data_IF_188361665248
#
_entry.id   IF_188361665248
#
_cell.length_a   1.000
_cell.length_b   1.000
_cell.length_c   1.000
_cell.angle_alpha   90.00
_cell.angle_beta   90.00
_cell.angle_gamma   90.00
#
_symmetry.space_group_name_H-M   'P 1'
#
loop_
_entity.id
_entity.type
_entity.pdbx_description
1 polymer ?
#
# COMPACT_ATOMS: atom_id res chain seq x y z
N UNK A 1 -28.15 16.24 -42.00
CA UNK A 1 -28.91 15.13 -41.56
C UNK A 1 -27.61 14.04 -42.11
N UNK A 2 -27.62 12.94 -40.69
CA UNK A 2 -27.79 13.09 -39.77
C UNK A 2 -26.72 11.60 -39.24
N UNK A 3 -26.16 11.89 -38.00
CA UNK A 3 -25.66 10.87 -37.38
C UNK A 3 -25.13 11.69 -36.16
N UNK A 4 -25.88 11.79 -34.82
CA UNK A 4 -25.68 12.41 -33.62
C UNK A 4 -24.94 12.10 -32.61
N UNK A 5 -24.41 13.03 -32.40
CA UNK A 5 -23.14 12.63 -31.06
C UNK A 5 -23.87 11.71 -30.14
N UNK A 6 -22.75 10.53 -30.15
CA UNK A 6 -23.01 9.63 -28.82
C UNK A 6 -22.51 10.35 -27.77
N UNK A 7 -23.15 10.96 -26.85
CA UNK A 7 -22.88 11.05 -25.44
C UNK A 7 -21.56 10.03 -25.25
N UNK A 8 -20.59 10.51 -25.28
CA UNK A 8 -19.64 10.46 -24.49
C UNK A 8 -19.77 10.53 -23.15
N UNK A 9 -20.48 9.28 -22.29
CA UNK A 9 -20.90 9.67 -20.77
C UNK A 9 -19.38 10.29 -20.56
N UNK A 10 -19.14 11.15 -19.43
CA UNK A 10 -18.40 11.89 -18.94
C UNK A 10 -18.41 11.15 -17.28
N UNK A 11 -18.66 9.69 -17.42
CA UNK A 11 -18.48 8.71 -16.27
C UNK A 11 -17.69 7.86 -16.00
N UNK A 12 -16.88 7.76 -16.95
CA UNK A 12 -15.37 6.76 -16.64
C UNK A 12 -14.60 8.19 -16.15
N UNK A 13 -14.87 8.52 -14.72
CA UNK A 13 -13.69 8.79 -13.49
C UNK A 13 -13.31 7.50 -13.63
N UNK A 14 -12.01 7.45 -14.15
CA UNK A 14 -11.05 6.36 -13.88
C UNK A 14 -11.12 6.52 -12.08
N UNK A 15 -11.06 5.81 -11.39
CA UNK A 15 -10.93 5.72 -10.48
C UNK A 15 -10.01 5.96 -10.03
N UNK A 16 -9.45 6.90 -9.50
CA UNK A 16 -7.86 7.79 -8.85
C UNK A 16 -7.34 6.33 -8.05
N UNK A 17 -7.16 5.34 -8.32
CA UNK A 17 -6.38 4.60 -6.99
C UNK A 17 -6.10 3.19 -7.62
N UNK A 18 -4.98 3.56 -7.82
CA UNK A 18 -3.63 2.26 -8.15
C UNK A 18 -3.24 2.26 -6.98
N UNK A 19 -2.90 0.27 -7.06
CA UNK A 19 -1.25 -0.04 -6.46
C UNK A 19 -0.25 -0.80 -7.20
N UNK A 20 0.66 -0.30 -6.79
CA UNK A 20 1.68 -1.28 -7.56
C UNK A 20 1.80 -2.42 -6.22
N UNK A 21 2.61 -3.25 -6.85
CA UNK A 21 2.66 -5.06 -6.68
C UNK A 21 4.33 -4.87 -7.26
N UNK A 22 5.29 -4.45 -6.32
CA UNK A 22 6.86 -4.95 -7.24
C UNK A 22 6.94 -6.63 -6.66
N UNK A 23 7.50 -6.93 -7.88
CA UNK A 23 7.89 -8.53 -7.55
C UNK A 23 9.40 -8.64 -7.64
N UNK A 24 9.74 -9.48 -7.42
CA UNK A 24 11.49 -9.60 -7.43
C UNK A 24 11.51 -11.19 -7.42
N UNK A 25 11.95 -12.01 -8.68
CA UNK A 25 12.37 -13.61 -8.82
C UNK A 25 13.48 -13.77 -8.36
N UNK A 26 14.17 -15.09 -7.63
CA UNK A 26 15.42 -15.20 -7.63
C UNK A 26 16.08 -16.01 -8.49
N UNK A 27 15.49 -16.87 -9.27
CA UNK A 27 16.37 -16.99 -10.59
C UNK A 27 15.76 -16.26 -11.93
N UNK A 28 16.46 -16.00 -12.98
CA UNK A 28 15.80 -15.36 -14.42
C UNK A 28 14.83 -16.79 -15.14
N UNK A 29 13.26 -16.48 -15.53
CA UNK A 29 12.51 -16.28 -16.28
C UNK A 29 12.54 -16.75 -17.67
N UNK A 30 12.22 -17.58 -18.44
CA UNK A 30 12.52 -17.88 -19.77
C UNK A 30 11.39 -17.87 -20.46
N UNK A 31 9.85 -18.33 -19.23
CA UNK A 31 8.54 -18.13 -20.53
C UNK A 31 7.83 -16.81 -19.68
N UNK A 32 8.31 -15.38 -20.21
CA UNK A 32 7.58 -14.20 -19.70
C UNK A 32 6.54 -14.20 -20.01
N UNK A 33 5.80 -14.61 -21.47
CA UNK A 33 4.74 -14.24 -21.39
C UNK A 33 3.52 -15.34 -20.83
N UNK A 34 3.69 -16.51 -20.64
CA UNK A 34 2.83 -17.58 -20.01
C UNK A 34 2.60 -17.46 -18.86
N UNK A 35 4.01 -16.36 -17.90
CA UNK A 35 3.98 -15.85 -16.60
C UNK A 35 3.44 -14.93 -16.26
N UNK A 36 3.29 -14.38 -16.80
CA UNK A 36 2.32 -12.85 -17.01
C UNK A 36 1.11 -13.21 -17.35
N UNK A 37 0.28 -14.13 -18.06
CA UNK A 37 -0.94 -14.40 -18.37
C UNK A 37 -1.45 -15.46 -16.90
N UNK A 38 -0.33 -16.00 -16.30
CA UNK A 38 -0.62 -17.19 -15.11
C UNK A 38 -0.67 -15.85 -14.01
N UNK A 39 0.11 -15.12 -13.56
CA UNK A 39 0.27 -13.97 -12.57
C UNK A 39 -0.99 -12.77 -13.36
N UNK A 40 -1.68 -12.36 -14.37
CA UNK A 40 -3.04 -11.85 -14.56
C UNK A 40 -4.23 -12.35 -14.12
N UNK A 41 -4.17 -14.03 -14.37
CA UNK A 41 -5.74 -14.35 -13.88
C UNK A 41 -5.52 -14.21 -12.53
N UNK A 42 -5.11 -14.36 -11.36
CA UNK A 42 -5.21 -14.12 -10.20
C UNK A 42 -6.31 -12.85 -9.88
N UNK A 43 -5.86 -11.70 -10.26
CA UNK A 43 -6.30 -10.48 -10.37
C UNK A 43 -7.89 -10.62 -10.64
N UNK A 44 -9.10 -10.42 -9.86
CA UNK A 44 -10.23 -10.31 -10.02
C UNK A 44 -10.13 -8.91 -11.63
N UNK A 45 -9.80 -7.87 -11.76
CA UNK A 45 -9.54 -7.01 -12.24
C UNK A 45 -8.28 -6.47 -13.56
N UNK A 46 -8.44 -5.91 -13.85
CA UNK A 46 -7.75 -4.95 -14.93
C UNK A 46 -6.52 -4.84 -14.36
N UNK A 47 -5.14 -5.59 -14.77
CA UNK A 47 -3.81 -5.08 -14.17
C UNK A 47 -2.74 -5.34 -15.04
N UNK A 48 -2.46 -4.44 -15.25
CA UNK A 48 -0.93 -4.04 -16.32
C UNK A 48 0.14 -4.23 -15.54
N UNK A 49 1.20 -5.24 -16.44
CA UNK A 49 2.57 -5.60 -15.85
C UNK A 49 3.50 -5.18 -16.60
N UNK A 50 4.45 -4.69 -16.15
CA UNK A 50 5.63 -3.95 -16.84
C UNK A 50 7.02 -4.92 -16.03
N UNK A 51 7.63 -5.02 -16.59
CA UNK A 51 9.12 -5.72 -16.63
C UNK A 51 9.96 -4.81 -16.49
N UNK A 52 11.12 -4.75 -15.30
CA UNK A 52 12.06 -4.00 -15.20
C UNK A 52 13.35 -4.31 -16.10
N UNK A 53 13.09 -5.81 -15.60
CA UNK A 53 14.35 -6.52 -16.11
C UNK A 53 13.88 -7.76 -15.89
N UNK A 54 15.02 -9.16 -16.64
CA UNK A 54 14.32 -10.65 -16.23
C UNK A 54 13.44 -11.25 -14.87
N UNK A 55 14.33 -10.20 -13.92
CA UNK A 55 13.78 -10.88 -12.62
C UNK A 55 13.01 -10.22 -11.62
N UNK A 56 12.11 -8.53 -11.97
CA UNK A 56 11.52 -7.97 -11.63
C UNK A 56 11.08 -7.08 -12.41
N UNK A 57 9.86 -6.97 -11.79
CA UNK A 57 8.78 -5.79 -12.47
C UNK A 57 7.72 -5.54 -11.67
N UNK A 58 6.96 -4.78 -12.04
CA UNK A 58 5.51 -4.25 -10.97
C UNK A 58 4.26 -4.90 -11.86
N UNK A 59 3.46 -5.35 -10.93
CA UNK A 59 1.35 -5.40 -11.57
C UNK A 59 1.23 -3.80 -10.49
N UNK A 60 0.56 -3.29 -11.82
CA UNK A 60 -0.13 -1.96 -11.66
C UNK A 60 -1.41 -2.34 -11.40
N UNK A 61 -2.49 -2.58 -10.14
CA UNK A 61 -3.20 -3.10 -10.05
C UNK A 61 -4.48 -1.79 -10.00
N UNK A 62 -5.39 -1.62 -11.08
CA UNK A 62 -6.01 -0.36 -10.88
C UNK A 62 -7.38 -0.82 -10.59
N UNK A 63 -7.73 -1.56 -9.67
CA UNK A 63 -9.04 -2.15 -8.51
C UNK A 63 -8.53 -2.62 -7.32
N UNK A 64 -8.05 -1.92 -6.74
CA UNK A 64 -6.75 -2.46 -5.88
C UNK A 64 -8.26 -3.58 -4.54
N UNK A 65 -9.10 -2.11 -4.36
CA UNK A 65 -10.91 -2.56 -3.14
C UNK A 65 -11.12 -3.99 -4.12
N UNK A 66 -11.00 -4.36 -4.99
CA UNK A 66 -11.69 -5.80 -5.78
C UNK A 66 -10.72 -6.76 -5.73
N UNK A 67 -9.17 -5.98 -5.90
CA UNK A 67 -8.58 -7.46 -5.39
C UNK A 67 -8.74 -7.58 -4.23
N UNK A 68 -8.67 -6.89 -2.94
CA UNK A 68 -8.69 -6.70 -1.70
C UNK A 68 -9.48 -7.46 -0.75
N UNK A 69 -10.68 -7.94 -1.84
CA UNK A 69 -11.82 -8.95 -1.41
C UNK A 69 -11.16 -10.57 -1.97
N UNK A 70 -10.54 -11.03 -2.32
CA UNK A 70 -9.48 -11.92 -2.51
C UNK A 70 -8.48 -12.38 -1.30
N UNK A 71 -9.11 -13.48 -0.77
CA UNK A 71 -8.66 -14.21 0.50
C UNK A 71 -6.89 -14.56 0.20
N UNK A 72 -6.43 -14.36 0.81
CA UNK A 72 -5.38 -15.26 0.39
C UNK A 72 -4.35 -15.15 -0.96
N UNK A 73 -4.70 -14.00 -1.56
CA UNK A 73 -4.48 -13.91 -3.15
C UNK A 73 -2.64 -14.08 -3.72
N UNK A 74 -2.26 -12.87 -2.88
CA UNK A 74 -0.83 -13.00 -2.74
C UNK A 74 0.02 -13.95 -2.01
N UNK A 75 -0.51 -15.01 -1.28
CA UNK A 75 -0.12 -15.95 -1.07
C UNK A 75 -0.02 -17.53 -1.96
N UNK A 76 -1.19 -17.27 -2.70
CA UNK A 76 -1.66 -18.32 -3.84
C UNK A 76 -0.48 -17.93 -5.00
N UNK A 77 -0.41 -16.55 -5.00
CA UNK A 77 0.64 -16.19 -6.18
C UNK A 77 2.36 -16.64 -6.08
N UNK A 78 2.14 -16.54 -5.11
CA UNK A 78 4.07 -17.10 -4.19
C UNK A 78 3.85 -18.31 -4.66
N UNK A 79 2.74 -19.40 -4.14
CA UNK A 79 2.78 -20.95 -4.44
C UNK A 79 2.61 -21.21 -6.11
N UNK A 80 1.96 -21.07 -6.42
CA UNK A 80 1.65 -21.07 -7.79
C UNK A 80 2.89 -20.41 -8.45
N UNK A 81 3.56 -19.84 -8.67
CA UNK A 81 5.20 -19.09 -8.87
C UNK A 81 6.22 -20.55 -8.76
N UNK A 82 6.31 -20.72 -7.48
CA UNK A 82 6.95 -21.69 -6.86
C UNK A 82 6.55 -23.06 -7.45
N UNK A 83 5.43 -23.35 -7.59
CA UNK A 83 4.88 -24.74 -8.55
C UNK A 83 5.26 -25.07 -9.46
N UNK A 84 5.19 -24.32 -10.03
CA UNK A 84 4.40 -24.19 -12.10
C UNK A 84 6.11 -23.63 -12.63
N UNK A 85 6.61 -22.70 -12.13
CA UNK A 85 7.63 -22.07 -12.65
C UNK A 85 9.18 -22.69 -12.00
N UNK A 86 8.86 -22.92 -10.76
CA UNK A 86 10.05 -23.62 -9.99
C UNK A 86 11.32 -22.41 -9.62
N UNK A 87 10.57 -21.17 -9.47
CA UNK A 87 10.96 -20.04 -8.73
C UNK A 87 10.72 -19.49 -8.02
N UNK A 88 11.24 -18.75 -6.73
CA UNK A 88 10.89 -18.15 -5.94
C UNK A 88 10.57 -17.24 -6.07
N UNK A 89 9.53 -16.49 -6.03
CA UNK A 89 8.70 -14.81 -6.18
C UNK A 89 9.04 -14.77 -5.09
N UNK A 90 9.42 -13.01 -4.64
CA UNK A 90 9.25 -11.95 -3.24
C UNK A 90 8.09 -10.56 -3.83
N UNK A 91 7.32 -10.77 -3.18
CA UNK A 91 5.98 -9.39 -3.23
C UNK A 91 6.10 -8.49 -2.82
N UNK A 92 6.35 -7.20 -2.74
CA UNK A 92 6.51 -6.00 -2.00
C UNK A 92 4.52 -5.66 -3.04
N UNK A 93 3.95 -5.60 -1.44
CA UNK A 93 2.54 -4.77 -1.67
C UNK A 93 2.61 -3.84 -1.09
N UNK A 94 2.34 -2.19 -2.22
CA UNK A 94 2.16 -1.22 -1.74
C UNK A 94 0.59 -0.67 -1.17
N UNK A 95 0.61 0.47 -0.45
CA UNK A 95 -0.56 0.94 0.16
C UNK A 95 -1.65 0.79 -1.27
N UNK A 96 -2.70 1.05 -0.73
CA UNK A 96 -3.71 1.36 -1.77
C UNK A 96 -3.60 2.78 -1.81
N UNK A 97 -4.73 3.76 -2.75
CA UNK A 97 -5.67 4.68 -2.78
C UNK A 97 -4.07 5.78 -3.70
N UNK A 98 -3.35 5.35 -4.36
CA UNK A 98 -2.54 6.44 -5.24
C UNK A 98 -3.18 6.71 -6.65
N UNK A 99 -3.28 8.58 -6.20
CA UNK A 99 -3.38 8.71 -7.69
C UNK A 99 -2.25 8.82 -9.01
N UNK A 100 -3.35 8.90 -9.99
CA UNK A 100 -2.13 9.54 -11.55
C UNK A 100 -1.19 10.04 -11.43
N UNK A 101 -1.29 11.07 -10.48
CA UNK A 101 -0.08 12.11 -10.49
C UNK A 101 0.75 11.51 -9.37
N UNK A 102 0.77 11.11 -8.87
CA UNK A 102 1.56 10.69 -7.44
C UNK A 102 2.13 9.48 -7.81
N UNK A 103 1.96 8.53 -9.32
CA UNK A 103 2.24 7.33 -9.02
C UNK A 103 3.72 7.19 -9.63
N UNK A 104 4.62 8.24 -10.40
CA UNK A 104 5.91 7.52 -10.61
C UNK A 104 6.68 7.87 -8.83
N UNK A 105 6.14 9.19 -8.47
CA UNK A 105 6.85 8.82 -7.17
C UNK A 105 6.65 8.15 -5.96
N UNK A 106 5.42 7.50 -6.09
CA UNK A 106 5.04 6.16 -5.27
C UNK A 106 5.95 4.98 -5.99
N UNK A 107 5.97 5.15 -6.77
CA UNK A 107 6.74 3.39 -7.59
C UNK A 107 8.49 3.71 -7.26
N UNK A 108 8.86 4.86 -7.13
CA UNK A 108 10.63 5.03 -7.05
C UNK A 108 10.67 4.57 -5.69
N UNK A 109 9.46 5.25 -4.36
CA UNK A 109 9.71 5.10 -3.03
C UNK A 109 9.41 3.39 -2.77
N UNK A 110 8.80 2.73 -3.03
CA UNK A 110 7.92 1.52 -2.66
C UNK A 110 9.21 0.78 -3.42
N UNK A 111 9.48 0.65 -4.38
CA UNK A 111 10.84 0.08 -5.18
C UNK A 111 12.00 0.38 -4.21
N UNK A 112 12.45 1.32 -3.95
CA UNK A 112 13.26 2.02 -2.81
C UNK A 112 13.19 1.03 -1.69
N UNK A 113 12.08 1.46 -1.17
CA UNK A 113 11.79 0.47 0.31
C UNK A 113 12.18 -1.09 0.12
N UNK A 114 11.48 -1.54 -1.04
CA UNK A 114 11.55 -3.00 -1.12
C UNK A 114 13.34 -3.55 -1.36
N UNK A 115 14.04 -2.71 -1.90
CA UNK A 115 15.08 -3.29 -1.62
C UNK A 115 15.90 -3.31 -0.13
N UNK A 116 15.98 -1.88 0.17
CA UNK A 116 16.14 -1.89 1.25
C UNK A 116 15.87 -3.32 2.64
N UNK A 117 14.53 -3.28 2.58
CA UNK A 117 13.61 -3.99 3.34
C UNK A 117 14.47 -5.36 3.41
N UNK A 118 14.12 -5.79 1.57
CA UNK A 118 14.50 -7.45 1.72
C UNK A 118 15.99 -7.87 1.63
N UNK A 119 16.99 -6.73 1.77
CA UNK A 119 18.59 -7.24 2.73
C UNK A 119 18.61 -7.05 4.04
N UNK A 120 17.46 -6.79 4.87
CA UNK A 120 17.02 -6.78 6.18
C UNK A 120 16.32 -8.05 6.51
N UNK A 121 15.36 -8.76 5.84
CA UNK A 121 14.16 -9.99 6.01
C UNK A 121 14.02 -10.39 4.80
N UNK A 122 14.54 -11.59 4.83
CA UNK A 122 14.04 -11.94 3.62
C UNK A 122 12.33 -13.68 4.19
N UNK A 123 11.15 -12.53 3.53
CA UNK A 123 10.18 -12.79 3.51
C UNK A 123 9.39 -13.16 2.17
N UNK A 124 8.82 -13.66 1.86
CA UNK A 124 8.03 -13.50 0.51
C UNK A 124 7.04 -12.59 0.29
N UNK A 125 6.98 -11.97 1.36
CA UNK A 125 5.58 -10.79 1.11
C UNK A 125 5.90 -9.76 1.83
N UNK A 126 6.13 -8.45 1.30
CA UNK A 126 6.14 -7.38 2.17
C UNK A 126 5.36 -6.34 1.73
N UNK A 127 4.46 -6.04 3.02
CA UNK A 127 3.51 -4.72 2.90
C UNK A 127 3.81 -3.59 3.16
N UNK A 128 3.65 -2.82 2.21
CA UNK A 128 4.05 -1.47 2.66
C UNK A 128 3.88 -0.01 3.53
N UNK A 129 2.61 -0.48 4.16
CA UNK A 129 2.02 -0.04 5.12
C UNK A 129 2.59 -0.70 6.54
N UNK A 130 3.64 -1.86 6.57
CA UNK A 130 4.13 -2.31 7.66
C UNK A 130 6.27 -1.94 7.99
N UNK A 131 6.70 -1.55 6.55
CA UNK A 131 7.59 -0.89 6.37
C UNK A 131 8.89 -0.21 6.84
N UNK A 132 7.62 0.83 7.59
CA UNK A 132 8.74 2.23 7.94
C UNK A 132 9.84 1.74 9.40
N UNK A 133 9.62 0.64 10.00
CA UNK A 133 10.53 0.30 11.10
C UNK A 133 11.77 -0.55 10.41
N UNK A 134 11.55 -1.33 9.60
CA UNK A 134 12.60 -1.57 8.94
C UNK A 134 13.42 -0.40 8.21
N UNK A 135 12.79 0.54 7.79
CA UNK A 135 13.57 1.52 6.95
C UNK A 135 14.55 2.12 8.04
N UNK A 136 13.97 2.37 9.33
CA UNK A 136 14.68 3.08 10.63
C UNK A 136 15.90 2.11 10.80
N UNK A 137 15.64 0.46 10.72
CA UNK A 137 16.71 -0.23 11.25
C UNK A 137 17.63 -0.18 10.02
N UNK A 138 16.98 -0.38 8.39
CA UNK A 138 17.98 0.26 7.79
C UNK A 138 19.03 1.41 7.62
N UNK A 139 19.17 1.78 8.66
CA UNK A 139 19.49 3.53 8.82
C UNK A 139 19.29 4.17 7.84
N UNK A 140 17.73 4.26 6.73
CA UNK A 140 17.70 5.10 5.33
C UNK A 140 17.90 6.66 5.56
N UNK A 141 18.25 6.94 4.71
CA UNK A 141 18.61 8.30 4.78
C UNK A 141 17.12 9.54 4.98
N UNK A 142 17.13 10.27 5.53
CA UNK A 142 16.10 11.04 6.83
C UNK A 142 15.23 11.53 5.36
N UNK A 143 16.01 11.58 4.27
CA UNK A 143 15.00 12.24 2.92
C UNK A 143 14.30 11.07 2.51
N UNK A 144 14.04 9.98 2.75
CA UNK A 144 13.87 8.68 2.40
C UNK A 144 12.76 8.62 3.40
N UNK A 145 12.65 8.59 4.65
CA UNK A 145 12.38 8.49 6.14
C UNK A 145 10.77 9.53 5.70
N UNK A 146 11.21 10.70 5.89
CA UNK A 146 10.40 12.16 5.07
C UNK A 146 10.05 11.65 4.14
N UNK A 147 10.20 11.06 2.90
CA UNK A 147 9.09 10.78 1.29
C UNK A 147 8.17 10.05 1.76
N UNK A 148 8.82 9.08 2.88
CA UNK A 148 7.65 7.59 3.19
C UNK A 148 6.91 8.61 4.20
N UNK A 149 7.09 9.07 5.14
CA UNK A 149 6.31 9.57 5.89
C UNK A 149 4.80 10.27 5.25
N UNK A 150 5.83 11.53 4.59
CA UNK A 150 4.54 12.44 3.96
C UNK A 150 4.00 12.00 2.64
N UNK A 151 4.17 10.43 2.00
CA UNK A 151 3.65 9.73 0.87
C UNK A 151 2.44 9.38 2.14
N UNK A 152 2.80 8.47 3.28
CA UNK A 152 2.03 7.92 4.33
C UNK A 152 0.37 9.02 4.61
N UNK A 153 0.94 9.81 5.32
CA UNK A 153 0.43 10.34 5.76
C UNK A 153 -0.41 11.33 4.68
N UNK A 154 -0.21 11.93 3.50
CA UNK A 154 -0.89 12.95 2.53
C UNK A 154 -2.43 13.40 2.34
N UNK A 155 -3.07 12.17 2.38
CA UNK A 155 -4.61 12.22 2.55
C UNK A 155 -4.92 12.51 3.76
N UNK A 156 -4.16 12.92 4.84
CA UNK A 156 -4.76 13.45 6.02
C UNK A 156 -3.62 14.96 6.42
N UNK A 157 -2.74 14.80 5.76
CA UNK A 157 -2.03 16.24 6.42
C UNK A 157 -3.03 17.26 6.60
N UNK A 158 -3.54 17.97 6.43
CA UNK A 158 -4.54 18.97 6.92
C UNK A 158 -5.22 18.52 7.60
N UNK A 159 -5.87 17.57 8.00
CA UNK A 159 -6.53 16.95 9.03
C UNK A 159 -6.14 16.49 10.36
N UNK A 160 -5.80 18.17 11.46
CA UNK A 160 -4.98 17.94 12.53
C UNK A 160 -5.49 17.31 13.55
N UNK A 161 -7.38 17.21 13.78
CA UNK A 161 -7.85 16.64 14.63
C UNK A 161 -7.65 15.54 14.51
N UNK A 162 -8.05 14.35 13.00
CA UNK A 162 -8.14 13.43 12.69
C UNK A 162 -6.74 12.68 13.44
N UNK A 163 -5.95 13.37 12.72
CA UNK A 163 -4.17 13.04 13.11
C UNK A 163 -4.26 12.65 14.78
N UNK A 164 -4.67 13.75 15.52
CA UNK A 164 -4.55 14.11 16.65
C UNK A 164 -5.39 12.90 17.52
N UNK A 165 -6.53 12.69 16.94
CA UNK A 165 -6.89 11.87 17.33
C UNK A 165 -6.52 10.42 17.27
N UNK A 166 -5.88 9.89 16.25
CA UNK A 166 -5.32 8.60 15.51
C UNK A 166 -3.98 8.64 16.79
N UNK A 167 -3.48 9.53 16.82
CA UNK A 167 -2.15 9.34 17.85
C UNK A 167 -2.63 9.25 19.40
N UNK A 168 -3.86 10.13 19.81
CA UNK A 168 -4.20 9.75 21.04
C UNK A 168 -4.64 7.89 21.30
N UNK A 169 -5.02 7.54 19.98
CA UNK A 169 -6.10 5.97 20.11
C UNK A 169 -4.64 5.27 20.16
N UNK A 170 -3.06 5.59 19.08
CA UNK A 170 -2.15 4.60 19.08
C UNK A 170 -1.62 4.81 20.70
N UNK A 171 -1.30 5.90 21.53
CA UNK A 171 -0.64 6.05 22.88
C UNK A 171 -1.58 5.49 23.89
N UNK A 172 -3.13 5.18 23.58
CA UNK A 172 -4.25 4.76 24.02
C UNK A 172 -3.66 2.78 23.58
N UNK A 173 -2.63 2.42 23.09
CA UNK A 173 -3.00 1.05 22.96
C UNK A 173 -3.42 0.27 21.96
N UNK A 174 -4.28 1.12 21.03
CA UNK A 174 -5.57 1.17 20.02
C UNK A 174 -6.85 0.84 20.70
N UNK A 175 -6.73 1.14 21.84
CA UNK A 175 -7.84 0.87 22.63
C UNK A 175 -9.28 2.18 22.64
N UNK A 176 -10.25 2.10 21.58
CA UNK A 176 -10.96 2.78 21.67
C UNK A 176 -11.85 3.14 22.73
N UNK A 177 -12.39 2.96 23.58
CA UNK A 177 -12.72 3.63 24.91
C UNK A 177 -11.90 3.58 25.70
N UNK A 178 -10.67 3.71 25.66
CA UNK A 178 -9.83 4.71 25.84
C UNK A 178 -9.26 6.17 25.78
N UNK A 179 -9.28 5.86 24.59
CA UNK A 179 -9.13 7.13 23.55
C UNK A 179 -9.86 7.91 23.21
N UNK A 180 -11.33 7.47 23.31
CA UNK A 180 -12.57 8.44 23.39
C UNK A 180 -13.10 9.28 24.91
N UNK A 181 -12.32 8.41 25.84
CA UNK A 181 -12.53 8.98 27.34
C UNK A 181 -11.34 9.93 27.20
N UNK A 182 -9.90 9.99 27.09
CA UNK A 182 -8.97 10.95 26.98
C UNK A 182 -9.35 11.87 26.26
N UNK A 183 -10.04 12.08 24.93
CA UNK A 183 -10.83 12.78 24.11
C UNK A 183 -11.81 13.42 24.82
N UNK A 184 -12.62 13.29 25.44
CA UNK A 184 -13.94 13.40 25.76
C UNK A 184 -14.42 13.03 24.91
N UNK A 185 -14.68 12.23 23.80
CA UNK A 185 -15.54 11.96 22.92
C UNK A 185 -16.54 10.79 23.42
N UNK A 186 -17.56 10.39 22.77
CA UNK A 186 -18.14 8.80 22.38
C UNK A 186 -17.37 8.40 21.86
N UNK A 187 -17.08 6.79 22.50
CA UNK A 187 -16.66 5.98 21.80
C UNK A 187 -16.75 5.56 20.48
N UNK A 188 -18.00 5.82 19.83
CA UNK A 188 -18.47 6.07 18.50
C UNK A 188 -18.35 6.84 17.45
N UNK A 189 -17.93 7.86 18.21
CA UNK A 189 -17.16 8.91 17.48
C UNK A 189 -15.58 8.43 17.15
N UNK A 190 -14.78 8.21 18.77
CA UNK A 190 -13.45 7.80 18.25
C UNK A 190 -13.39 6.32 16.83
N UNK A 191 -14.56 5.42 16.98
CA UNK A 191 -14.74 4.57 16.22
C UNK A 191 -14.98 4.65 14.92
N UNK A 192 -15.51 5.67 14.64
CA UNK A 192 -15.87 6.62 13.25
C UNK A 192 -14.26 7.23 12.73
N UNK A 193 -13.81 7.92 13.64
CA UNK A 193 -11.96 8.59 13.37
C UNK A 193 -11.00 7.48 13.00
N UNK A 194 -11.20 6.27 13.47
CA UNK A 194 -10.42 5.58 13.30
C UNK A 194 -10.77 4.96 11.67
N UNK A 195 -11.87 4.61 11.75
CA UNK A 195 -12.48 4.25 10.20
C UNK A 195 -12.37 4.96 9.03
N UNK A 196 -12.40 6.38 9.22
CA UNK A 196 -12.34 7.18 8.45
C UNK A 196 -10.80 7.62 8.39
N UNK A 197 -10.01 7.55 9.00
CA UNK A 197 -8.35 7.02 8.71
C UNK A 197 -8.53 6.19 7.81
N UNK A 198 -8.12 5.01 8.32
CA UNK A 198 -8.13 3.29 7.39
C UNK A 198 -8.95 3.95 5.94
N UNK A 199 -9.97 4.07 5.66
CA UNK A 199 -11.10 4.46 4.22
C UNK A 199 -9.95 5.58 3.70
N UNK A 200 -9.05 6.62 4.14
CA UNK A 200 -8.84 7.27 3.76
C UNK A 200 -6.92 7.19 3.24
N UNK A 201 -6.65 6.27 4.03
CA UNK A 201 -5.27 6.26 3.97
C UNK A 201 -5.24 4.88 3.38
N UNK A 202 -5.92 3.64 3.45
CA UNK A 202 -6.17 2.06 3.24
C UNK A 202 -4.98 1.55 3.95
N UNK A 203 -4.63 2.03 5.29
CA UNK A 203 -3.65 1.50 6.02
C UNK A 203 -4.81 1.03 7.69
N UNK A 204 -4.95 -0.36 7.70
CA UNK A 204 -5.82 -0.67 8.50
C UNK A 204 -4.88 -0.66 10.33
N UNK A 205 -4.53 0.28 10.91
CA UNK A 205 -4.25 0.89 12.45
C UNK A 205 -4.98 0.22 13.54
N UNK A 206 -5.46 -1.09 13.46
CA UNK A 206 -6.04 -1.78 13.70
C UNK A 206 -4.92 -3.11 14.22
N UNK A 207 -4.04 -3.24 13.34
CA UNK A 207 -3.27 -4.50 13.17
C UNK A 207 -1.93 -3.66 13.55
N UNK A 208 -1.06 -4.70 14.39
CA UNK A 208 -0.28 -4.17 15.34
C UNK A 208 0.86 -3.38 14.50
N UNK A 209 1.37 -4.14 13.06
CA UNK A 209 2.42 -3.74 12.18
C UNK A 209 2.56 -2.62 11.21
N UNK A 210 0.91 -2.50 11.24
CA UNK A 210 0.24 -0.89 10.16
C UNK A 210 0.82 -0.15 11.45
N UNK A 211 -0.01 -0.08 12.48
CA UNK A 211 -0.01 0.53 13.77
C UNK A 211 1.04 1.39 13.91
N UNK A 212 2.27 0.42 14.95
CA UNK A 212 3.69 0.92 15.01
C UNK A 212 4.47 1.77 13.37
N UNK A 213 4.43 1.63 11.91
CA UNK A 213 4.56 2.42 11.07
C UNK A 213 3.92 3.66 10.98
N UNK A 214 2.97 3.49 11.37
CA UNK A 214 2.17 4.98 11.79
C UNK A 214 2.27 6.05 12.90
N UNK A 215 2.70 4.73 14.25
CA UNK A 215 3.11 5.82 14.93
C UNK A 215 4.09 6.57 14.55
N UNK A 216 5.27 5.88 14.37
CA UNK A 216 6.82 5.99 13.83
C UNK A 216 6.62 7.64 12.95
N UNK A 217 5.32 7.20 12.05
CA UNK A 217 5.41 8.42 11.09
C UNK A 217 4.92 9.59 11.55
N UNK A 218 4.34 9.60 12.58
CA UNK A 218 3.76 10.73 13.11
C UNK A 218 4.81 11.16 14.13
N UNK A 219 5.63 10.46 14.53
CA UNK A 219 6.92 10.83 15.67
C UNK A 219 7.63 11.55 14.19
N UNK A 220 7.77 11.46 13.58
CA UNK A 220 8.53 11.81 12.68
C UNK A 220 8.38 13.27 11.75
N UNK A 221 6.81 13.24 11.50
CA UNK A 221 6.79 14.49 10.82
C UNK A 221 6.67 15.90 11.82
N UNK A 222 7.32 16.78 10.75
CA UNK A 222 7.81 17.65 11.49
C UNK A 222 6.64 19.01 11.74
N UNK A 223 5.69 18.93 10.73
CA UNK A 223 4.81 19.80 10.39
C UNK A 223 3.31 19.19 11.55
N UNK A 224 3.49 18.23 12.04
CA UNK A 224 2.13 18.13 13.09
C UNK A 224 1.87 18.17 14.48
N UNK A 225 3.06 18.86 14.48
CA UNK A 225 3.96 19.79 15.89
C UNK A 225 3.49 21.19 16.24
#
# INVERSE_FOLDING_TARGET
MLFEGNDIRDDDQLNENLRFIHFQLKEELQEWDTFTDVLKSFFPAKTIVIWENPFSGVFIDLEPKMTDTVEHLFESIVDTVASDFFVEISLYIGIGNVALTEAKSRYQLERETFQIVKQLVNKPIYKGEEELPFLLIGEAPPVTLQKFTDQTLSQIIEERELIHSIKVYLDCNMNISHAAKKLFLHRNTMQYRVDKFIEKTGIDIRHFRSAVSIYLALLIERNIH
#
